data_IF_456321891889
#
_entry.id   IF_456321891889
#
_cell.length_a   1.000
_cell.length_b   1.000
_cell.length_c   1.000
_cell.angle_alpha   90.00
_cell.angle_beta   90.00
_cell.angle_gamma   90.00
#
_symmetry.space_group_name_H-M   'P 1'
#
loop_
_entity.id
_entity.type
_entity.pdbx_description
1 polymer ?
#
# COMPACT_ATOMS: atom_id res chain seq x y z
N UNK A 1 -20.82 14.26 89.84
CA UNK A 1 -21.03 15.53 88.61
C UNK A 1 -20.51 14.34 87.27
N UNK A 2 -21.53 13.64 86.92
CA UNK A 2 -22.60 14.03 85.72
C UNK A 2 -21.59 14.48 84.55
N UNK A 3 -22.12 13.93 83.53
CA UNK A 3 -22.76 13.09 82.89
C UNK A 3 -22.19 13.25 80.83
N UNK A 4 -21.98 12.10 80.58
CA UNK A 4 -21.93 11.69 78.98
C UNK A 4 -23.37 11.83 78.67
N UNK A 5 -23.37 12.52 77.58
CA UNK A 5 -24.73 12.74 76.46
C UNK A 5 -24.18 13.14 74.88
N UNK A 6 -24.20 11.86 74.16
CA UNK A 6 -24.31 12.10 72.60
C UNK A 6 -25.88 12.45 71.72
N UNK A 7 -25.97 13.25 70.89
CA UNK A 7 -27.07 13.16 70.29
C UNK A 7 -26.27 13.50 68.63
N UNK A 8 -26.43 12.62 67.62
CA UNK A 8 -27.92 12.19 67.28
C UNK A 8 -27.87 13.08 65.78
N UNK A 9 -27.48 12.52 64.86
CA UNK A 9 -28.36 13.23 63.49
C UNK A 9 -29.12 14.51 63.47
N UNK A 10 -28.88 15.68 61.97
CA UNK A 10 -29.48 15.73 61.43
C UNK A 10 -28.99 15.97 60.10
N UNK A 11 -29.15 15.68 58.86
CA UNK A 11 -28.82 15.79 57.44
C UNK A 11 -29.63 16.74 56.93
N UNK A 12 -29.35 18.27 56.32
CA UNK A 12 -29.85 18.99 56.04
C UNK A 12 -29.10 19.18 54.64
N UNK A 13 -29.13 18.76 53.99
CA UNK A 13 -28.98 19.52 52.23
C UNK A 13 -29.31 20.66 52.04
N UNK A 14 -28.23 21.50 52.20
CA UNK A 14 -28.67 22.77 51.55
C UNK A 14 -27.88 23.35 50.60
N UNK A 15 -28.79 22.87 49.62
CA UNK A 15 -28.51 23.03 47.92
C UNK A 15 -29.07 24.50 47.74
N UNK A 16 -28.36 25.65 47.61
CA UNK A 16 -29.20 26.59 46.74
C UNK A 16 -27.84 27.74 46.54
N UNK A 17 -26.65 27.07 44.97
CA UNK A 17 -25.97 28.00 44.41
C UNK A 17 -26.65 28.32 43.17
N UNK A 18 -27.83 29.38 43.94
CA UNK A 18 -28.88 29.71 42.49
C UNK A 18 -27.69 30.04 41.43
N UNK A 19 -27.48 29.32 40.52
CA UNK A 19 -26.76 29.90 39.18
C UNK A 19 -27.70 31.28 38.73
N UNK A 20 -27.07 31.98 38.12
CA UNK A 20 -27.63 33.35 37.81
C UNK A 20 -27.74 32.76 36.45
N UNK A 21 -29.22 32.40 36.26
CA UNK A 21 -30.00 31.51 34.70
C UNK A 21 -30.19 33.23 33.56
N UNK A 22 -29.73 33.77 33.23
CA UNK A 22 -29.41 34.56 31.63
C UNK A 22 -30.23 33.68 30.99
N UNK A 23 -31.96 34.06 31.49
CA UNK A 23 -32.46 33.34 30.11
C UNK A 23 -32.80 34.09 28.85
N UNK A 24 -32.29 33.35 28.08
CA UNK A 24 -32.29 34.30 26.65
C UNK A 24 -33.89 34.46 25.81
N UNK A 25 -34.25 35.68 25.43
CA UNK A 25 -35.34 35.74 25.64
C UNK A 25 -36.36 34.49 24.47
N UNK A 26 -37.24 33.82 25.09
CA UNK A 26 -38.51 32.78 24.44
C UNK A 26 -38.37 33.41 22.78
N UNK A 27 -37.58 33.22 22.22
CA UNK A 27 -38.21 33.60 20.92
C UNK A 27 -39.09 32.42 20.43
N UNK A 28 -39.87 32.86 20.47
CA UNK A 28 -41.72 32.46 19.62
C UNK A 28 -41.85 31.32 18.21
N UNK A 29 -41.08 30.64 18.17
CA UNK A 29 -41.02 30.74 16.59
C UNK A 29 -41.13 31.88 15.70
N UNK A 30 -40.47 33.15 16.36
CA UNK A 30 -40.76 34.07 15.33
C UNK A 30 -39.61 33.96 14.00
N UNK A 31 -40.20 34.17 13.15
CA UNK A 31 -39.77 33.80 11.77
C UNK A 31 -38.25 34.21 12.01
N UNK A 32 -37.09 33.31 11.83
CA UNK A 32 -35.62 33.57 11.90
C UNK A 32 -35.43 34.98 10.98
N UNK A 33 -34.90 35.57 10.82
CA UNK A 33 -34.25 36.54 9.86
C UNK A 33 -33.87 35.61 8.65
N UNK A 34 -33.79 35.73 7.45
CA UNK A 34 -33.24 35.39 6.42
C UNK A 34 -31.46 35.35 6.88
N UNK A 35 -31.15 33.90 6.68
CA UNK A 35 -29.47 34.20 6.64
C UNK A 35 -28.79 34.91 5.62
N UNK A 36 -28.21 35.96 6.01
CA UNK A 36 -27.58 37.17 5.28
C UNK A 36 -26.28 36.66 4.21
N UNK A 37 -26.61 36.47 2.88
CA UNK A 37 -25.56 36.04 2.10
C UNK A 37 -24.09 36.51 2.95
N UNK A 38 -23.55 36.04 2.91
CA UNK A 38 -21.86 36.13 3.58
C UNK A 38 -20.93 37.31 2.75
N UNK A 39 -20.42 37.92 3.18
CA UNK A 39 -19.58 38.78 2.32
C UNK A 39 -18.50 38.71 1.51
N UNK A 40 -18.24 38.93 -0.05
CA UNK A 40 -17.82 38.32 -1.14
C UNK A 40 -16.32 38.37 -0.37
N UNK A 41 -15.11 38.91 0.58
CA UNK A 41 -14.01 39.00 1.27
C UNK A 41 -14.01 37.73 1.76
N UNK A 42 -14.92 37.45 2.46
CA UNK A 42 -15.11 36.03 3.58
C UNK A 42 -15.18 34.75 3.04
N UNK A 43 -15.93 34.93 2.06
CA UNK A 43 -15.94 33.69 1.14
C UNK A 43 -14.63 33.56 0.09
N UNK A 44 -13.94 34.57 -0.30
CA UNK A 44 -12.63 34.04 -0.88
C UNK A 44 -12.00 33.76 0.44
N UNK A 45 -12.06 34.23 1.31
CA UNK A 45 -10.83 33.57 2.24
C UNK A 45 -11.10 31.81 2.78
N UNK A 46 -12.36 31.86 2.55
CA UNK A 46 -12.80 30.41 3.17
C UNK A 46 -12.27 29.19 1.63
N UNK A 47 -12.13 29.97 0.30
CA UNK A 47 -11.77 29.27 -0.72
C UNK A 47 -10.47 29.30 -0.52
N UNK A 48 -9.81 30.16 -0.69
CA UNK A 48 -8.44 30.26 -0.61
C UNK A 48 -7.58 29.54 0.98
N UNK A 49 -8.53 29.19 1.43
CA UNK A 49 -8.20 28.07 2.69
C UNK A 49 -8.56 26.92 2.80
N UNK A 50 -9.13 26.37 1.79
CA UNK A 50 -9.61 25.45 1.50
C UNK A 50 -8.95 24.51 0.11
N UNK A 51 -7.96 25.70 -0.71
CA UNK A 51 -7.25 25.69 -2.04
C UNK A 51 -6.01 25.34 -1.15
N UNK A 52 -5.44 25.99 -0.51
CA UNK A 52 -4.62 26.07 0.53
C UNK A 52 -4.49 23.89 1.56
N UNK A 53 -5.47 23.71 1.40
CA UNK A 53 -5.42 22.56 2.40
C UNK A 53 -5.79 21.79 1.28
N UNK A 54 -6.00 21.08 0.74
CA UNK A 54 -6.12 20.26 -0.80
C UNK A 54 -4.99 21.06 -1.74
N UNK A 55 -3.97 21.66 -1.70
CA UNK A 55 -3.02 21.56 -2.01
C UNK A 55 -1.86 21.00 -1.08
N UNK A 56 -1.66 21.27 0.10
CA UNK A 56 -0.87 20.21 0.58
C UNK A 56 -1.16 19.08 0.99
N UNK A 57 -2.37 18.56 0.62
CA UNK A 57 -2.72 17.21 0.71
C UNK A 57 -2.43 16.34 -0.71
N UNK A 58 -2.20 16.82 -1.79
CA UNK A 58 -1.98 17.08 -3.40
C UNK A 58 -0.45 16.47 -2.40
N UNK A 59 0.31 17.87 -2.30
CA UNK A 59 1.82 17.67 -2.03
C UNK A 59 2.53 16.53 -1.57
N UNK A 60 1.41 16.16 -0.24
CA UNK A 60 1.71 15.28 0.46
C UNK A 60 1.58 13.51 -0.02
N UNK A 61 0.18 13.37 -0.77
CA UNK A 61 -0.07 12.12 -1.67
C UNK A 61 0.53 12.37 -2.99
N UNK A 62 1.81 13.35 -3.43
CA UNK A 62 2.96 13.43 -4.47
C UNK A 62 3.77 12.92 -4.06
N UNK A 63 4.16 12.98 -2.52
CA UNK A 63 5.78 12.45 -1.82
C UNK A 63 5.25 11.04 -1.52
N UNK A 64 4.00 10.77 -1.37
CA UNK A 64 4.07 8.93 -1.41
C UNK A 64 4.10 8.62 -2.41
N UNK A 65 3.54 8.61 -3.25
CA UNK A 65 3.37 7.96 -5.11
C UNK A 65 5.00 7.51 -4.99
N UNK A 66 5.94 8.14 -4.48
CA UNK A 66 7.37 8.09 -5.03
C UNK A 66 7.63 6.76 -4.01
N UNK A 67 7.36 6.63 -3.23
CA UNK A 67 7.56 5.53 -2.23
C UNK A 67 7.65 3.84 -2.98
N UNK A 68 8.43 3.18 -2.92
CA UNK A 68 8.15 1.63 -3.14
C UNK A 68 7.58 0.84 -2.57
N UNK A 69 6.73 -0.28 -2.60
CA UNK A 69 6.28 -1.39 -1.90
C UNK A 69 7.90 -1.91 -1.40
N UNK A 70 8.22 -2.24 -0.12
CA UNK A 70 8.98 -3.00 0.12
C UNK A 70 9.18 -4.38 -0.02
N UNK A 71 10.89 -4.84 -0.37
CA UNK A 71 10.33 -6.18 -0.79
C UNK A 71 11.33 -7.24 -0.13
N UNK A 72 10.24 -8.44 0.32
CA UNK A 72 10.19 -8.92 1.35
C UNK A 72 11.44 -10.09 1.38
N UNK A 73 12.02 -10.22 0.17
CA UNK A 73 13.21 -11.20 -0.19
C UNK A 73 14.48 -10.77 0.32
N UNK A 74 14.46 -8.95 0.28
CA UNK A 74 15.90 -8.84 0.61
C UNK A 74 15.55 -8.62 1.93
N UNK A 75 14.55 -8.27 3.36
CA UNK A 75 14.44 -8.15 4.30
C UNK A 75 14.67 -9.57 5.25
N UNK A 76 15.80 -9.71 5.99
CA UNK A 76 15.55 -11.09 6.81
C UNK A 76 14.57 -10.63 7.60
N UNK A 77 13.65 -12.05 7.89
CA UNK A 77 12.79 -12.28 9.04
C UNK A 77 12.99 -11.61 10.10
N UNK A 78 12.51 -10.96 10.86
CA UNK A 78 12.88 -10.66 12.54
C UNK A 78 12.60 -11.60 13.06
N UNK A 79 11.42 -12.75 12.71
CA UNK A 79 11.80 -14.21 13.80
C UNK A 79 12.55 -14.53 13.54
N UNK A 80 13.64 -14.77 12.45
CA UNK A 80 15.18 -15.83 12.18
C UNK A 80 15.70 -15.11 13.04
N UNK A 81 15.89 -13.41 12.42
CA UNK A 81 17.05 -12.73 13.45
C UNK A 81 16.83 -12.75 15.05
N UNK A 82 15.93 -12.86 15.74
CA UNK A 82 15.79 -13.20 17.28
C UNK A 82 15.90 -14.81 17.87
N UNK A 83 16.16 -15.73 16.87
CA UNK A 83 16.32 -16.92 17.37
C UNK A 83 17.56 -17.66 16.33
N UNK A 84 18.49 -16.64 15.81
CA UNK A 84 19.96 -16.67 15.63
C UNK A 84 20.63 -17.80 16.35
N UNK A 85 20.38 -17.42 17.77
CA UNK A 85 21.36 -18.04 18.71
C UNK A 85 20.97 -19.55 18.60
N UNK A 86 19.44 -19.99 19.04
CA UNK A 86 19.02 -21.30 18.74
C UNK A 86 19.31 -21.95 17.26
N UNK A 87 19.11 -21.33 16.65
CA UNK A 87 18.88 -21.71 15.15
C UNK A 87 20.31 -22.06 14.52
N UNK A 88 21.19 -21.44 14.60
CA UNK A 88 22.75 -21.52 14.39
C UNK A 88 23.05 -23.01 14.47
N UNK A 89 23.53 -23.39 13.49
CA UNK A 89 24.41 -24.74 13.58
C UNK A 89 25.56 -24.79 14.19
N UNK A 90 26.71 -25.49 14.86
CA UNK A 90 27.80 -25.64 15.03
C UNK A 90 28.86 -25.22 13.38
N UNK A 91 29.62 -24.79 13.41
CA UNK A 91 30.65 -24.42 12.14
C UNK A 91 31.42 -25.93 12.13
N UNK A 92 31.57 -26.72 11.05
CA UNK A 92 32.35 -27.82 10.65
C UNK A 92 33.77 -27.04 10.91
N UNK A 93 34.98 -27.34 11.04
CA UNK A 93 36.06 -27.01 10.86
C UNK A 93 36.81 -28.22 10.00
N UNK A 94 36.78 -27.72 8.71
CA UNK A 94 37.60 -27.84 7.12
C UNK A 94 38.92 -28.51 7.16
N UNK A 95 39.12 -30.01 7.08
CA UNK A 95 40.32 -30.58 6.92
C UNK A 95 41.14 -30.13 5.76
N UNK A 96 42.10 -29.99 5.85
CA UNK A 96 43.00 -29.23 5.05
C UNK A 96 43.01 -29.96 3.29
N UNK A 97 42.86 -31.17 3.46
CA UNK A 97 42.38 -31.76 1.86
C UNK A 97 41.59 -31.40 1.14
N UNK A 98 40.06 -31.29 2.34
CA UNK A 98 38.88 -30.43 2.00
C UNK A 98 38.71 -29.47 1.05
N UNK A 99 39.44 -28.15 2.22
CA UNK A 99 39.95 -27.00 1.69
C UNK A 99 40.45 -26.87 0.28
N UNK A 100 41.45 -27.56 0.30
CA UNK A 100 42.81 -27.59 -1.26
C UNK A 100 42.04 -28.19 -2.37
N UNK A 101 40.70 -29.13 -2.13
CA UNK A 101 40.18 -29.46 -3.19
C UNK A 101 38.94 -28.61 -3.71
N UNK A 102 38.22 -28.07 -2.86
CA UNK A 102 37.47 -26.82 -2.86
C UNK A 102 38.03 -25.68 -3.79
N UNK A 103 39.33 -25.35 -3.15
CA UNK A 103 39.95 -24.21 -4.02
C UNK A 103 40.51 -24.80 -5.40
N UNK A 104 40.69 -25.78 -5.26
CA UNK A 104 40.96 -26.02 -7.01
C UNK A 104 40.26 -26.38 -7.97
N UNK A 105 38.36 -27.15 -7.48
CA UNK A 105 37.23 -26.68 -8.31
C UNK A 105 37.06 -25.72 -8.31
N UNK A 106 36.91 -24.90 -7.35
CA UNK A 106 37.22 -23.29 -7.93
C UNK A 106 37.59 -22.74 -9.19
N UNK A 107 39.04 -22.88 -8.74
CA UNK A 107 40.05 -22.44 -9.93
C UNK A 107 38.88 -23.46 -11.23
N UNK A 108 39.03 -24.18 -11.37
CA UNK A 108 38.79 -24.88 -12.92
C UNK A 108 37.36 -24.88 -13.49
N UNK A 109 36.55 -24.30 -12.18
CA UNK A 109 34.85 -23.76 -12.14
C UNK A 109 34.88 -22.37 -13.07
N UNK A 110 36.43 -21.41 -12.58
CA UNK A 110 36.61 -20.35 -12.89
C UNK A 110 36.96 -19.87 -14.67
N UNK A 111 37.78 -21.23 -14.31
CA UNK A 111 38.56 -21.33 -16.29
C UNK A 111 37.38 -22.00 -16.74
N UNK A 112 36.66 -22.96 -16.51
CA UNK A 112 35.14 -23.04 -17.15
C UNK A 112 34.49 -22.06 -17.89
N UNK A 113 33.79 -21.10 -16.61
CA UNK A 113 32.68 -20.11 -16.39
C UNK A 113 33.41 -18.99 -17.55
N UNK A 114 34.78 -18.49 -17.89
CA UNK A 114 35.63 -18.09 -18.51
C UNK A 114 35.57 -18.35 -20.04
N UNK A 115 35.88 -19.83 -20.34
CA UNK A 115 35.79 -20.06 -21.41
C UNK A 115 34.32 -20.23 -22.49
N UNK A 116 33.47 -20.35 -21.38
CA UNK A 116 32.26 -20.38 -21.88
C UNK A 116 31.88 -19.07 -22.20
N UNK A 117 31.99 -17.99 -21.41
CA UNK A 117 31.56 -17.06 -21.55
C UNK A 117 32.81 -16.29 -22.77
N UNK A 118 33.74 -16.66 -23.03
CA UNK A 118 34.24 -16.42 -24.34
C UNK A 118 33.83 -16.78 -25.53
N UNK A 119 33.41 -17.89 -25.46
CA UNK A 119 32.40 -18.71 -26.87
C UNK A 119 31.29 -18.22 -26.91
N UNK A 120 30.46 -17.38 -25.55
CA UNK A 120 29.10 -16.71 -26.23
C UNK A 120 29.47 -15.53 -26.72
N UNK A 121 30.40 -14.58 -26.55
CA UNK A 121 30.77 -13.26 -26.77
C UNK A 121 31.36 -13.58 -28.10
N UNK A 122 31.97 -14.61 -28.87
CA UNK A 122 32.80 -14.94 -30.17
C UNK A 122 31.19 -15.22 -31.18
N UNK A 123 30.11 -15.90 -30.25
CA UNK A 123 29.31 -16.61 -31.20
C UNK A 123 27.96 -14.55 -31.28
N UNK A 124 28.10 -14.29 -29.91
CA UNK A 124 27.21 -12.56 -30.38
C UNK A 124 27.97 -12.15 -31.51
N UNK A 125 29.06 -11.37 -31.39
CA UNK A 125 29.77 -11.30 -32.35
C UNK A 125 30.28 -11.52 -33.81
N UNK A 126 30.28 -13.00 -34.42
CA UNK A 126 30.19 -13.51 -35.58
C UNK A 126 28.31 -13.62 -35.78
N UNK A 127 27.42 -13.37 -35.15
CA UNK A 127 25.97 -13.01 -35.17
C UNK A 127 25.84 -11.87 -36.25
N UNK A 128 26.62 -10.56 -34.94
CA UNK A 128 26.03 -9.05 -35.14
C UNK A 128 27.17 -8.92 -36.48
N UNK A 129 28.34 -9.62 -37.24
CA UNK A 129 29.12 -9.81 -38.32
C UNK A 129 28.38 -9.91 -39.10
N UNK A 130 27.41 -11.11 -39.20
CA UNK A 130 26.81 -11.79 -40.51
C UNK A 130 25.79 -10.38 -40.42
N UNK A 131 25.06 -10.48 -39.44
CA UNK A 131 23.81 -9.42 -39.73
C UNK A 131 24.45 -8.08 -40.79
N UNK A 132 25.57 -7.65 -39.43
CA UNK A 132 26.15 -6.43 -40.71
C UNK A 132 26.26 -6.55 -42.41
N UNK A 133 26.69 -7.70 -42.54
CA UNK A 133 27.81 -7.99 -44.12
C UNK A 133 25.79 -8.30 -44.77
N UNK A 134 24.68 -9.18 -44.08
CA UNK A 134 23.63 -8.90 -44.58
C UNK A 134 23.20 -8.10 -44.99
N UNK A 135 22.87 -6.85 -44.39
CA UNK A 135 22.46 -5.77 -44.48
C UNK A 135 22.95 -4.84 -45.55
N UNK A 136 24.52 -4.98 -45.60
CA UNK A 136 25.27 -4.18 -46.70
C UNK A 136 25.19 -5.23 -48.02
N UNK A 137 24.83 -6.30 -48.30
CA UNK A 137 24.60 -6.76 -49.40
C UNK A 137 23.04 -6.47 -49.55
N UNK A 138 22.12 -6.57 -48.83
CA UNK A 138 20.61 -5.97 -49.00
C UNK A 138 20.71 -4.47 -49.13
N UNK A 139 21.53 -3.30 -48.69
CA UNK A 139 21.10 -1.99 -49.81
C UNK A 139 21.65 -1.83 -51.20
N UNK A 140 23.26 -3.08 -51.52
CA UNK A 140 23.52 -3.01 -52.82
C UNK A 140 22.49 -3.71 -54.08
N UNK A 141 21.59 -4.51 -53.47
CA UNK A 141 20.41 -5.45 -53.72
C UNK A 141 19.22 -4.36 -53.98
N UNK A 142 18.28 -4.02 -53.12
CA UNK A 142 17.68 -3.06 -52.86
C UNK A 142 17.39 -2.25 -51.93
N UNK A 143 17.29 -0.82 -51.87
CA UNK A 143 17.49 -0.08 -50.91
C UNK A 143 16.20 0.30 -50.31
N UNK A 144 14.79 0.06 -51.15
CA UNK A 144 13.52 0.12 -50.26
C UNK A 144 13.56 -1.27 -49.64
N UNK A 145 14.11 -2.09 -49.23
CA UNK A 145 13.95 -3.37 -48.52
C UNK A 145 15.27 -3.46 -47.09
N UNK A 146 15.92 -2.27 -47.37
CA UNK A 146 16.73 -2.62 -46.66
C UNK A 146 16.07 -1.03 -45.56
N UNK A 147 15.25 -0.32 -46.19
CA UNK A 147 14.60 0.99 -45.19
C UNK A 147 13.59 0.05 -44.54
N UNK A 148 13.47 -1.04 -45.11
CA UNK A 148 12.23 -1.37 -43.80
C UNK A 148 12.98 -2.45 -43.12
N UNK A 149 13.73 -3.13 -43.23
CA UNK A 149 14.78 -3.99 -42.38
C UNK A 149 15.20 -3.49 -40.85
N UNK A 150 15.44 -1.86 -41.41
CA UNK A 150 16.02 -0.89 -40.56
C UNK A 150 14.70 -0.69 -39.32
N UNK A 151 13.35 -0.39 -40.03
CA UNK A 151 12.42 -0.66 -38.72
C UNK A 151 12.29 -1.20 -37.70
N UNK A 152 12.19 -0.60 -36.13
CA UNK A 152 12.11 -1.41 -35.27
C UNK A 152 10.03 -2.00 -35.28
N UNK A 153 10.34 -3.42 -35.37
CA UNK A 153 9.25 -4.49 -34.95
C UNK A 153 8.66 -3.87 -33.82
N UNK A 154 7.12 -3.22 -33.83
CA UNK A 154 6.66 -2.93 -33.11
C UNK A 154 5.88 -3.87 -32.15
N UNK A 155 5.73 -5.16 -33.10
CA UNK A 155 5.18 -6.67 -32.27
C UNK A 155 6.25 -7.03 -30.92
N UNK A 156 7.36 -7.13 -31.33
CA UNK A 156 8.74 -7.12 -30.16
C UNK A 156 8.30 -7.06 -28.97
N UNK A 157 7.10 -5.71 -28.20
CA UNK A 157 7.34 -5.62 -27.15
C UNK A 157 5.50 -5.45 -26.76
N UNK A 158 5.31 -6.36 -26.14
CA UNK A 158 5.41 -7.04 -25.04
C UNK A 158 6.46 -8.59 -25.50
N UNK A 159 7.82 -8.96 -25.28
CA UNK A 159 7.98 -10.45 -25.34
C UNK A 159 8.10 -11.46 -24.12
N UNK A 160 7.02 -12.14 -24.42
CA UNK A 160 7.05 -13.28 -23.10
C UNK A 160 7.85 -14.84 -23.44
N UNK A 161 8.52 -15.40 -22.68
CA UNK A 161 9.56 -16.52 -22.75
C UNK A 161 8.91 -17.30 -21.36
N UNK A 162 8.46 -18.39 -21.50
CA UNK A 162 9.06 -19.64 -20.37
C UNK A 162 10.44 -19.93 -20.70
N UNK A 163 11.05 -20.09 -19.23
CA UNK A 163 12.08 -20.90 -18.99
C UNK A 163 12.46 -21.93 -19.59
N UNK A 164 13.53 -23.13 -19.95
CA UNK A 164 13.44 -24.34 -20.23
C UNK A 164 13.04 -25.34 -18.87
N UNK A 165 11.77 -26.57 -18.83
CA UNK A 165 11.91 -27.42 -17.74
C UNK A 165 12.72 -28.29 -17.60
N UNK A 166 13.00 -28.49 -16.19
CA UNK A 166 13.57 -29.60 -16.14
C UNK A 166 13.16 -31.21 -16.87
N UNK A 167 12.36 -31.96 -16.95
CA UNK A 167 11.50 -32.73 -17.37
C UNK A 167 10.34 -31.87 -18.33
N UNK A 168 9.97 -33.23 -19.38
CA UNK A 168 9.12 -32.84 -20.47
C UNK A 168 7.40 -32.85 -19.66
N UNK A 169 6.02 -32.12 -19.80
CA UNK A 169 5.32 -32.20 -20.00
C UNK A 169 5.18 -33.81 -20.15
N UNK A 170 4.10 -34.27 -19.21
CA UNK A 170 3.64 -35.64 -19.76
C UNK A 170 1.96 -35.32 -19.79
N UNK A 171 1.64 -36.14 -21.53
CA UNK A 171 -0.09 -35.62 -21.95
C UNK A 171 -0.99 -36.19 -20.84
N UNK A 172 -0.25 -37.47 -20.20
CA UNK A 172 -1.61 -37.95 -19.48
C UNK A 172 -1.46 -38.16 -18.17
N UNK A 173 -0.93 -36.56 -17.83
CA UNK A 173 -1.03 -36.42 -16.23
C UNK A 173 -2.05 -35.32 -15.42
N UNK A 174 -3.29 -36.43 -15.18
CA UNK A 174 -4.60 -35.27 -14.73
C UNK A 174 -3.71 -35.27 -12.83
N UNK A 175 -3.49 -33.85 -13.09
CA UNK A 175 -3.29 -32.85 -11.61
C UNK A 175 -4.36 -32.98 -10.65
N UNK A 176 -4.05 -32.99 -9.07
CA UNK A 176 -4.90 -33.34 -8.67
C UNK A 176 -5.93 -32.06 -8.44
N UNK A 177 -7.42 -31.58 -7.67
CA UNK A 177 -8.16 -30.57 -7.62
C UNK A 177 -7.49 -30.08 -6.34
N UNK A 178 -7.44 -28.78 -6.25
CA UNK A 178 -7.04 -27.60 -5.26
C UNK A 178 -7.13 -26.28 -5.41
N UNK A 179 -7.59 -25.69 -4.28
CA UNK A 179 -8.07 -24.19 -4.48
C UNK A 179 -6.40 -23.54 -4.29
N UNK A 180 -6.43 -21.95 -5.45
CA UNK A 180 -5.28 -21.11 -4.88
C UNK A 180 -5.75 -20.16 -4.47
N UNK A 181 -5.25 -19.75 -3.03
CA UNK A 181 -5.10 -18.82 -2.49
C UNK A 181 -4.16 -17.53 -2.10
N UNK A 182 -4.30 -16.51 -2.67
CA UNK A 182 -3.69 -15.68 -2.88
C UNK A 182 -3.09 -14.68 -1.67
N UNK A 183 -2.27 -15.29 -0.90
CA UNK A 183 -1.65 -15.27 0.45
C UNK A 183 -1.01 -13.39 0.22
N UNK A 184 -0.74 -12.93 -0.62
CA UNK A 184 0.34 -11.69 -0.89
C UNK A 184 -0.43 -10.55 0.07
N UNK A 185 0.81 -9.91 0.77
CA UNK A 185 0.33 -8.80 1.77
C UNK A 185 0.26 -7.64 1.15
N UNK A 186 -1.13 -7.06 1.09
CA UNK A 186 -1.72 -5.83 0.56
C UNK A 186 -1.21 -4.86 1.30
N UNK A 187 0.13 -3.99 0.55
CA UNK A 187 0.89 -2.81 1.17
C UNK A 187 -0.05 -1.75 1.15
N UNK A 188 -1.37 -1.22 2.06
CA UNK A 188 -1.91 -0.16 1.92
C UNK A 188 -1.35 0.59 2.97
N UNK A 189 -0.49 1.76 2.57
CA UNK A 189 0.69 3.09 2.77
C UNK A 189 -1.20 3.96 3.32
N UNK A 190 -1.39 3.63 4.73
CA UNK A 190 -2.16 4.60 5.84
C UNK A 190 -1.37 6.07 5.62
N UNK A 191 -2.05 6.76 5.23
CA UNK A 191 -2.57 8.04 6.08
C UNK A 191 -2.78 7.66 7.70
N UNK A 192 -2.34 8.40 8.51
CA UNK A 192 -2.51 7.75 10.03
C UNK A 192 -3.81 7.90 10.34
N UNK A 193 -4.87 8.22 9.09
CA UNK A 193 -6.36 8.00 9.33
C UNK A 193 -6.91 6.55 8.02
N UNK A 194 -7.03 5.61 8.66
CA UNK A 194 -7.10 4.78 7.55
C UNK A 194 -8.56 4.81 6.82
N UNK A 195 -8.82 4.77 5.52
CA UNK A 195 -9.46 5.68 4.83
C UNK A 195 -10.49 4.37 4.76
N UNK A 196 -10.40 3.45 4.90
CA UNK A 196 -11.71 2.32 4.82
C UNK A 196 -12.04 2.28 6.21
N UNK A 197 -11.25 3.34 7.28
CA UNK A 197 -12.16 3.22 8.55
C UNK A 197 -12.90 4.56 8.86
N UNK A 198 -12.30 5.61 7.74
CA UNK A 198 -12.93 7.00 7.73
C UNK A 198 -14.85 6.87 6.81
N UNK A 199 -14.61 5.86 5.77
CA UNK A 199 -15.58 5.60 4.80
C UNK A 199 -16.83 4.21 5.62
N UNK A 200 -16.29 3.61 6.70
CA UNK A 200 -17.33 2.94 7.78
C UNK A 200 -17.57 4.11 8.70
N UNK A 201 -16.93 4.62 8.83
CA UNK A 201 -17.42 5.88 10.00
C UNK A 201 -18.51 6.66 9.32
N UNK A 202 -18.23 7.06 8.43
CA UNK A 202 -19.22 8.16 7.67
C UNK A 202 -20.80 7.24 7.31
N UNK A 203 -20.55 5.71 6.75
CA UNK A 203 -21.43 5.19 6.61
C UNK A 203 -22.05 4.87 8.46
N UNK A 204 -21.40 4.33 9.19
CA UNK A 204 -22.14 4.18 10.26
C UNK A 204 -22.99 5.96 10.96
N UNK A 205 -22.61 6.88 10.46
CA UNK A 205 -23.75 8.17 10.36
C UNK A 205 -24.19 7.97 9.71
N UNK A 206 -24.38 7.69 8.08
CA UNK A 206 -25.26 7.75 7.22
C UNK A 206 -26.47 7.29 8.32
N UNK A 207 -26.52 5.77 8.67
CA UNK A 207 -27.25 4.66 8.95
C UNK A 207 -28.30 5.40 10.62
N UNK A 208 -27.04 6.30 11.36
CA UNK A 208 -28.18 6.80 12.47
C UNK A 208 -28.66 7.47 12.03
N UNK A 209 -28.23 8.71 11.08
CA UNK A 209 -29.00 9.82 10.93
C UNK A 209 -30.16 9.18 10.19
N UNK A 210 -30.47 8.34 9.45
CA UNK A 210 -31.32 7.81 9.30
C UNK A 210 -32.46 6.96 9.76
N UNK A 211 -32.05 6.76 10.82
CA UNK A 211 -32.78 6.24 12.01
C UNK A 211 -33.15 7.61 12.64
N UNK A 212 -32.57 8.09 12.69
CA UNK A 212 -33.12 9.20 13.84
C UNK A 212 -33.93 10.63 13.05
N UNK A 213 -34.28 10.22 11.69
CA UNK A 213 -35.59 10.99 11.20
C UNK A 213 -36.16 10.06 11.18
N UNK A 214 -36.49 8.84 11.05
CA UNK A 214 -37.16 8.01 10.69
C UNK A 214 -38.06 7.76 12.42
N UNK A 215 -37.43 7.95 13.36
CA UNK A 215 -37.56 8.33 14.85
C UNK A 215 -38.60 9.80 15.23
N UNK A 216 -38.46 10.62 14.46
CA UNK A 216 -38.55 12.37 14.27
C UNK A 216 -39.99 11.65 13.78
N UNK A 217 -39.74 11.53 12.85
CA UNK A 217 -41.22 11.54 12.03
C UNK A 217 -42.53 10.57 12.39
N UNK A 218 -42.11 9.59 13.13
CA UNK A 218 -43.26 8.84 14.29
C UNK A 218 -43.11 9.24 15.07
N UNK A 219 -42.36 10.01 15.84
CA UNK A 219 -42.92 10.79 17.07
C UNK A 219 -43.74 12.07 16.48
N UNK A 220 -43.74 13.19 15.40
CA UNK A 220 -44.41 14.04 14.66
C UNK A 220 -45.76 13.57 14.25
N UNK A 221 -46.24 12.32 14.32
CA UNK A 221 -46.86 11.35 13.92
C UNK A 221 -47.91 11.14 14.93
N UNK A 222 -47.28 10.61 16.46
CA UNK A 222 -47.96 10.76 17.51
C UNK A 222 -48.23 11.91 18.18
N UNK A 223 -47.56 13.27 17.79
CA UNK A 223 -48.33 14.29 18.13
C UNK A 223 -49.41 14.97 17.35
N UNK A 224 -49.53 14.10 15.94
CA UNK A 224 -50.61 15.01 15.76
C UNK A 224 -52.28 14.49 15.62
N UNK A 225 -51.98 13.39 16.55
CA UNK A 225 -53.33 12.36 16.87
C UNK A 225 -53.96 12.86 18.18
#
# INVERSE_FOLDING_TARGET
>A
MNRNILPSSIFLLRNTFIRSIHITSINYAQPTKAKKKMDPMTDKIREDRKRRRYEKVIDKLEKFKLQLKPINEYESERRILKELDVRKRSSVELTSDETTHRLMLNRDWAKHKHRQHQQEITFISRALKSQENALEQLKIESESLYEQALQVDSKLIPFTRRGPLYSLPNPNYDAPDGDYFDTTNYFSKGFGVNFMDHMKTMERQKWTDIRAERRAKKEEKIADK
#
